data_IF_188468248080
#
_entry.id   IF_188468248080
#
_cell.length_a   1.000
_cell.length_b   1.000
_cell.length_c   1.000
_cell.angle_alpha   90.00
_cell.angle_beta   90.00
_cell.angle_gamma   90.00
#
_symmetry.space_group_name_H-M   'P 1'
#
loop_
_entity.id
_entity.type
_entity.pdbx_description
1 polymer ?
#
# COMPACT_ATOMS: atom_id res chain seq x y z
N UNK A 1 -1.45 2.80 10.66
CA UNK A 1 -1.92 3.84 10.02
C UNK A 1 -2.42 5.03 10.82
N UNK A 2 -2.36 6.40 10.74
CA UNK A 2 -3.16 7.40 11.37
C UNK A 2 -4.71 7.40 10.74
N UNK A 3 -5.06 8.53 11.34
CA UNK A 3 -6.89 9.38 11.19
C UNK A 3 -6.57 10.52 11.64
N UNK A 4 -6.97 11.13 10.76
CA UNK A 4 -7.13 12.35 10.76
C UNK A 4 -8.73 13.17 10.74
N UNK A 5 -9.27 13.70 11.30
CA UNK A 5 -10.77 14.21 11.49
C UNK A 5 -10.30 15.66 10.33
N UNK A 6 -10.99 15.92 9.11
CA UNK A 6 -11.16 17.41 9.05
C UNK A 6 -12.51 17.73 9.34
N UNK A 7 -12.63 18.74 8.58
CA UNK A 7 -13.97 19.57 8.84
C UNK A 7 -15.47 18.85 8.21
N UNK A 8 -14.96 18.40 6.82
CA UNK A 8 -15.86 17.34 6.15
C UNK A 8 -15.77 15.88 5.63
N UNK A 9 -13.92 15.46 6.03
CA UNK A 9 -13.42 14.71 5.43
C UNK A 9 -12.95 13.61 6.59
N UNK A 10 -12.01 12.63 6.20
CA UNK A 10 -11.43 12.04 7.58
C UNK A 10 -10.01 11.42 6.76
N UNK A 11 -9.68 11.55 6.82
CA UNK A 11 -7.81 11.25 6.19
C UNK A 11 -7.43 10.39 6.84
N UNK A 12 -6.68 8.59 6.29
CA UNK A 12 -6.62 8.09 6.74
C UNK A 12 -5.04 7.69 5.79
N UNK A 13 -3.88 7.96 6.82
CA UNK A 13 -2.46 7.87 6.62
C UNK A 13 -2.02 6.46 6.81
N UNK A 14 -2.00 5.66 5.30
CA UNK A 14 -1.49 4.05 6.00
C UNK A 14 0.09 4.46 5.57
N UNK A 15 0.83 3.98 6.60
CA UNK A 15 2.16 4.16 6.41
C UNK A 15 2.97 3.35 6.09
N UNK A 16 4.13 2.91 5.82
CA UNK A 16 4.60 1.82 4.76
C UNK A 16 4.35 0.62 4.93
N UNK A 17 3.79 -0.03 3.97
CA UNK A 17 2.73 -1.25 4.15
C UNK A 17 3.52 -2.57 3.25
N UNK A 18 3.87 -3.61 3.68
CA UNK A 18 4.48 -4.32 2.64
C UNK A 18 4.43 -5.89 3.01
N UNK A 19 5.15 -6.58 2.76
CA UNK A 19 4.72 -8.24 2.52
C UNK A 19 5.31 -8.81 3.99
N UNK A 20 4.34 -8.69 5.05
CA UNK A 20 4.61 -8.97 6.63
C UNK A 20 3.67 -9.68 7.17
N UNK A 21 3.60 -10.52 8.09
CA UNK A 21 2.79 -11.97 8.16
C UNK A 21 2.23 -11.69 9.46
N UNK A 22 1.12 -12.09 10.05
CA UNK A 22 0.65 -11.93 11.18
C UNK A 22 1.28 -11.74 12.79
N UNK A 23 2.89 -12.53 12.64
CA UNK A 23 3.72 -12.78 13.29
C UNK A 23 4.85 -11.43 13.61
N UNK A 24 4.68 -10.67 12.68
CA UNK A 24 5.48 -9.65 12.15
C UNK A 24 7.30 -9.99 11.23
N UNK A 25 6.96 -11.15 10.55
CA UNK A 25 7.71 -11.79 9.61
C UNK A 25 7.54 -11.63 8.37
N UNK A 26 8.17 -10.63 7.24
CA UNK A 26 8.76 -11.19 6.37
C UNK A 26 7.83 -12.46 5.76
N UNK A 27 7.10 -12.24 4.96
CA UNK A 27 6.47 -13.39 4.19
C UNK A 27 6.70 -13.34 2.75
N UNK A 28 6.92 -14.52 2.12
CA UNK A 28 7.54 -14.92 1.19
C UNK A 28 8.95 -14.60 0.74
N UNK A 29 9.94 -14.49 1.55
CA UNK A 29 11.59 -13.79 1.47
C UNK A 29 11.89 -14.20 -0.10
N UNK A 30 12.16 -13.31 -1.11
CA UNK A 30 12.95 -13.58 -2.26
C UNK A 30 11.74 -13.75 -3.53
N UNK A 31 10.65 -13.85 -2.93
CA UNK A 31 9.43 -13.77 -3.71
C UNK A 31 8.73 -12.42 -4.21
N UNK A 32 9.20 -11.87 -5.45
CA UNK A 32 8.80 -10.37 -5.66
C UNK A 32 7.17 -11.04 -5.89
N UNK A 33 6.52 -11.47 -6.42
CA UNK A 33 5.29 -11.50 -7.41
C UNK A 33 4.14 -11.72 -6.08
N UNK A 34 4.68 -12.64 -5.14
CA UNK A 34 4.03 -13.32 -3.65
C UNK A 34 4.28 -11.80 -2.67
N UNK A 35 5.31 -11.42 -2.56
CA UNK A 35 5.32 -10.42 -2.11
C UNK A 35 4.47 -8.65 -2.22
N UNK A 36 4.39 -8.54 -3.20
CA UNK A 36 3.18 -7.70 -4.11
C UNK A 36 1.38 -8.59 -3.37
N UNK A 37 1.67 -9.42 -3.72
CA UNK A 37 0.15 -9.98 -3.79
C UNK A 37 -0.32 -10.01 -1.73
N UNK A 38 1.10 -10.15 -1.17
CA UNK A 38 0.64 -9.96 -0.05
C UNK A 38 0.68 -8.96 0.68
N UNK A 39 1.17 -7.31 0.02
CA UNK A 39 1.26 -6.45 0.49
C UNK A 39 -0.18 -5.63 -0.04
N UNK A 40 -0.69 -6.24 -0.91
CA UNK A 40 -2.30 -5.57 -1.77
C UNK A 40 -3.26 -6.27 -0.36
N UNK A 41 -2.99 -7.12 -0.01
CA UNK A 41 -3.84 -8.18 0.78
C UNK A 41 -3.89 -7.25 2.47
N UNK A 42 -2.44 -6.69 2.98
CA UNK A 42 -2.10 -5.99 4.07
C UNK A 42 -3.02 -4.67 4.00
N UNK A 43 -2.46 -3.83 2.95
CA UNK A 43 -3.24 -2.64 2.75
C UNK A 43 -4.92 -2.81 2.80
N UNK A 44 -5.39 -3.64 2.44
CA UNK A 44 -7.11 -3.97 2.05
C UNK A 44 -7.36 -3.70 3.26
N UNK A 45 -6.92 -4.96 4.44
CA UNK A 45 -7.13 -5.07 5.00
C UNK A 45 -7.18 -4.06 6.14
N UNK A 46 -6.24 -2.97 6.22
CA UNK A 46 -5.95 -1.52 6.98
C UNK A 46 -6.79 -0.95 6.53
N UNK A 47 -7.29 -0.76 5.14
CA UNK A 47 -8.10 -0.09 4.94
C UNK A 47 -10.04 -0.45 5.26
N UNK A 48 -10.02 -1.93 5.56
CA UNK A 48 -11.12 -2.15 5.20
C UNK A 48 -11.66 -1.97 7.55
N UNK A 49 -11.00 -2.14 7.89
CA UNK A 49 -10.83 -1.90 9.50
C UNK A 49 -11.01 -0.38 9.84
N UNK A 50 -10.73 0.32 8.77
CA UNK A 50 -11.12 1.85 8.92
C UNK A 50 -12.58 2.22 8.19
N UNK A 51 -13.09 1.25 7.70
CA UNK A 51 -14.24 1.35 7.02
C UNK A 51 -13.82 1.73 5.00
N UNK A 52 -12.53 1.75 4.81
CA UNK A 52 -12.35 2.39 3.80
C UNK A 52 -12.25 1.33 2.64
N UNK A 53 -11.67 1.66 1.44
CA UNK A 53 -11.33 0.82 0.26
C UNK A 53 -10.59 1.37 -0.77
N UNK A 54 -10.06 0.47 -1.77
CA UNK A 54 -8.88 1.21 -2.47
C UNK A 54 -9.64 2.33 -3.44
N UNK A 55 -10.99 2.40 -3.90
CA UNK A 55 -11.46 3.56 -4.28
C UNK A 55 -11.56 5.08 -3.77
N UNK A 56 -10.73 4.91 -1.91
CA UNK A 56 -11.04 5.69 -1.43
C UNK A 56 -9.87 6.48 -1.16
N UNK A 57 -9.11 5.93 -1.91
CA UNK A 57 -7.47 6.12 -2.29
C UNK A 57 -7.13 7.42 -2.11
N UNK A 58 -6.33 8.65 -2.15
CA UNK A 58 -6.37 9.82 -2.81
C UNK A 58 -5.07 9.97 -3.20
N UNK A 59 -3.93 9.12 -2.59
CA UNK A 59 -2.73 9.20 -3.89
C UNK A 59 -2.02 7.73 -2.79
N UNK A 60 -1.05 7.40 -3.11
CA UNK A 60 -0.04 5.85 -3.06
C UNK A 60 1.43 6.37 -3.37
N UNK A 61 2.15 5.86 -2.80
CA UNK A 61 3.81 5.75 -3.35
C UNK A 61 4.09 4.45 -3.01
N UNK A 62 4.50 3.62 -3.98
CA UNK A 62 5.24 2.56 -3.83
C UNK A 62 6.49 2.56 -4.18
N UNK A 63 7.58 1.88 -3.41
CA UNK A 63 8.58 1.94 -3.14
C UNK A 63 9.11 0.28 -3.77
N UNK A 64 10.09 -0.08 -4.26
CA UNK A 64 10.42 -0.79 -5.11
C UNK A 64 12.19 -0.88 -4.62
N UNK A 65 12.77 -2.34 -4.37
CA UNK A 65 14.19 -2.65 -4.00
C UNK A 65 15.02 -2.76 -5.03
N UNK A 66 14.56 -2.92 -6.43
CA UNK A 66 15.35 -2.81 -7.60
C UNK A 66 14.11 -1.78 -8.58
N UNK A 67 14.45 -1.32 -9.66
CA UNK A 67 14.51 -0.45 -10.49
C UNK A 67 13.59 -1.09 -11.57
N UNK A 68 14.16 -2.26 -11.58
CA UNK A 68 13.52 -3.32 -12.73
C UNK A 68 12.31 -3.40 -12.33
N UNK A 69 11.85 -3.62 -11.28
CA UNK A 69 10.60 -4.24 -10.58
C UNK A 69 9.15 -3.20 -10.66
N UNK A 70 9.66 -1.89 -11.01
CA UNK A 70 8.89 -0.65 -11.23
C UNK A 70 7.65 -0.98 -12.19
N UNK A 71 7.93 -1.44 -13.25
CA UNK A 71 6.62 -1.71 -14.38
C UNK A 71 5.75 -3.10 -14.19
N UNK A 72 6.45 -4.22 -13.39
CA UNK A 72 5.67 -5.03 -12.82
C UNK A 72 4.88 -4.85 -11.80
N UNK A 73 5.49 -4.06 -10.78
CA UNK A 73 4.77 -3.78 -9.48
C UNK A 73 3.39 -2.68 -10.24
N UNK A 74 3.57 -1.84 -11.10
CA UNK A 74 2.35 -0.93 -11.53
C UNK A 74 1.63 -1.91 -12.22
N UNK A 75 1.84 -2.61 -13.06
CA UNK A 75 0.92 -3.49 -13.84
C UNK A 75 0.46 -4.54 -12.99
N UNK A 76 1.16 -4.84 -11.80
CA UNK A 76 0.14 -5.97 -10.89
C UNK A 76 -0.99 -5.33 -10.48
N UNK A 77 -0.38 -3.76 -9.21
CA UNK A 77 -1.43 -2.89 -8.69
C UNK A 77 -2.31 -3.17 -9.49
N UNK A 78 -2.14 -2.40 -10.90
CA UNK A 78 -3.48 -1.67 -11.69
C UNK A 78 -4.38 -2.95 -11.78
N UNK A 79 -3.77 -4.20 -12.32
CA UNK A 79 -4.91 -4.97 -12.19
C UNK A 79 -5.76 -5.88 -10.65
N UNK A 80 -5.11 -5.50 -9.76
CA UNK A 80 -6.07 -6.15 -8.59
C UNK A 80 -6.51 -4.84 -8.42
N UNK A 81 -6.78 -3.71 -9.05
CA UNK A 81 -7.80 -2.61 -8.92
C UNK A 81 -7.23 -1.66 -7.70
N UNK A 82 -5.83 -1.11 -7.63
CA UNK A 82 -4.96 -0.24 -7.16
C UNK A 82 -4.94 0.49 -8.06
N UNK A 83 -6.11 1.75 -8.48
CA UNK A 83 -5.70 2.71 -9.67
C UNK A 83 -6.52 3.70 -9.48
N UNK A 84 -6.89 4.90 -10.38
CA UNK A 84 -7.27 5.72 -10.11
C UNK A 84 -7.23 6.93 -9.21
N UNK A 85 -6.16 6.51 -8.67
CA UNK A 85 -5.51 7.82 -8.36
C UNK A 85 -4.14 8.39 -8.54
N UNK A 86 -3.65 9.35 -8.08
CA UNK A 86 -1.87 9.32 -7.78
C UNK A 86 -1.37 8.32 -7.66
N UNK A 87 -0.48 8.11 -8.20
CA UNK A 87 0.55 6.62 -7.64
C UNK A 87 1.77 6.74 -8.43
N UNK A 88 3.07 7.57 -7.09
CA UNK A 88 4.43 7.28 -7.89
C UNK A 88 4.70 5.86 -7.35
N UNK A 89 6.24 5.41 -8.11
CA UNK A 89 6.56 4.26 -7.80
C UNK A 89 8.24 4.80 -7.86
N UNK A 90 8.82 4.00 -7.01
CA UNK A 90 10.30 4.82 -6.97
C UNK A 90 11.15 3.67 -6.50
N UNK A 91 12.31 4.08 -6.77
CA UNK A 91 13.07 2.42 -6.11
C UNK A 91 13.90 3.44 -4.86
N UNK A 92 13.95 2.87 -4.04
CA UNK A 92 14.86 2.96 -2.87
C UNK A 92 15.21 2.15 -1.83
N UNK A 93 15.56 1.86 -1.52
CA UNK A 93 16.08 1.45 0.10
C UNK A 93 14.51 0.95 0.65
N UNK A 94 14.73 -0.54 1.60
CA UNK A 94 13.30 -0.79 2.16
C UNK A 94 14.01 -1.18 3.40
N UNK A 95 13.02 -0.85 4.92
CA UNK A 95 13.82 -1.13 6.01
C UNK A 95 14.17 -2.54 6.49
N UNK A 96 13.82 -3.46 5.38
CA UNK A 96 14.26 -5.13 6.13
C UNK A 96 14.67 -5.56 4.60
N UNK A 97 16.01 -6.04 4.57
CA UNK A 97 16.68 -6.56 3.18
C UNK A 97 15.94 -7.13 1.98
N UNK A 98 14.97 -8.26 3.18
CA UNK A 98 14.38 -9.38 2.02
C UNK A 98 12.88 -8.82 2.05
N UNK A 99 12.76 -7.54 1.87
CA UNK A 99 11.52 -6.70 1.31
C UNK A 99 11.47 -6.21 0.51
N UNK A 100 10.64 -6.15 -0.98
CA UNK A 100 10.93 -5.87 -2.21
C UNK A 100 10.63 -4.97 -2.49
N UNK A 101 9.37 -4.79 -1.86
CA UNK A 101 8.63 -3.55 -1.94
C UNK A 101 7.77 -3.60 -0.91
N UNK A 102 7.26 -1.71 -1.02
CA UNK A 102 6.61 -1.69 0.25
C UNK A 102 5.62 -0.54 -0.49
N UNK A 103 4.41 -0.34 0.36
CA UNK A 103 3.10 0.71 -0.06
C UNK A 103 2.96 1.76 0.88
N UNK A 104 2.54 3.23 0.54
CA UNK A 104 2.05 3.88 1.51
C UNK A 104 0.94 4.86 0.72
N UNK A 105 -0.08 4.43 1.64
CA UNK A 105 -1.24 5.32 0.95
C UNK A 105 -2.19 6.34 2.05
N UNK A 106 -2.99 7.57 1.14
CA UNK A 106 -3.29 8.33 1.69
C UNK A 106 -4.90 7.86 1.24
N UNK A 107 -5.90 7.27 2.26
CA UNK A 107 -7.41 7.52 1.78
C UNK A 107 -7.92 8.91 2.12
N UNK A 108 -9.41 8.96 1.31
CA UNK A 108 -10.16 9.88 2.15
C UNK A 108 -11.62 9.30 1.97
N UNK A 109 -11.93 9.82 2.95
CA UNK A 109 -13.23 9.60 3.09
C UNK A 109 -14.52 10.38 4.26
N UNK A 110 -15.56 10.10 3.38
CA UNK A 110 -16.45 11.62 3.94
C UNK A 110 -16.70 11.15 5.54
N UNK A 111 -16.91 12.51 5.88
CA UNK A 111 -17.31 12.79 7.39
C UNK A 111 -18.45 12.38 7.91
N UNK A 112 -19.24 11.25 8.41
CA UNK A 112 -19.71 10.72 8.50
C UNK A 112 -20.93 11.46 9.17
N UNK A 113 -22.53 11.75 8.58
CA UNK A 113 -23.47 12.73 8.94
C UNK A 113 -24.00 12.36 10.80
#
# INVERSE_FOLDING_TARGET
GMRVVETNKVALYVSGTASIDEHGRTAHPGDFEAQADRMLVNIAALLERQGARFLDIAHAITYVKHAADGTRIRQKLHRAGFEGFPHAVVSAEICRPELLCETEVLALLPKPA
#
